data_IF_637699713912
#
_entry.id   IF_637699713912
#
_cell.length_a   1.000
_cell.length_b   1.000
_cell.length_c   1.000
_cell.angle_alpha   90.00
_cell.angle_beta   90.00
_cell.angle_gamma   90.00
#
_symmetry.space_group_name_H-M   'P 1'
#
loop_
_entity.id
_entity.type
_entity.pdbx_description
1 polymer ?
#
# COMPACT_ATOMS: atom_id res chain seq x y z
N UNK A 1 -3.90 -7.01 35.25
CA UNK A 1 -4.65 -7.90 33.88
C UNK A 1 -4.48 -6.42 32.61
N UNK A 2 -3.36 -6.35 32.40
CA UNK A 2 -2.55 -5.39 31.40
C UNK A 2 -3.29 -6.04 30.23
N UNK A 3 -4.15 -5.55 29.76
CA UNK A 3 -5.07 -5.82 28.51
C UNK A 3 -3.91 -5.87 27.41
N UNK A 4 -3.27 -6.44 26.08
CA UNK A 4 -2.61 -6.97 25.30
C UNK A 4 -3.81 -5.96 23.97
N UNK A 5 -3.45 -5.03 23.80
CA UNK A 5 -3.73 -4.27 22.89
C UNK A 5 -2.97 -5.10 21.59
N UNK A 6 -3.59 -5.82 21.30
CA UNK A 6 -3.56 -6.91 19.84
C UNK A 6 -3.22 -5.74 18.87
N UNK A 7 -2.17 -5.25 18.05
CA UNK A 7 -2.10 -4.15 17.70
C UNK A 7 -2.72 -4.84 16.36
N UNK A 8 -4.02 -3.96 15.83
CA UNK A 8 -4.71 -4.16 14.71
C UNK A 8 -3.74 -4.90 13.83
N UNK A 9 -3.35 -5.91 13.20
CA UNK A 9 -2.76 -5.89 12.04
C UNK A 9 -3.55 -5.63 10.61
N UNK A 10 -2.59 -4.34 10.98
CA UNK A 10 -3.25 -2.81 9.68
C UNK A 10 -2.64 -3.55 8.54
N UNK A 11 -3.32 -4.60 7.37
CA UNK A 11 -3.07 -4.77 6.15
C UNK A 11 -3.97 -3.89 5.30
N UNK A 12 -2.04 -3.13 4.56
CA UNK A 12 -2.74 -2.28 3.54
C UNK A 12 -3.27 -2.53 1.85
N UNK A 13 -4.44 -1.87 1.91
CA UNK A 13 -5.52 -2.68 1.21
C UNK A 13 -6.10 -1.51 0.31
N UNK A 14 -7.02 -1.51 -0.59
CA UNK A 14 -7.67 -0.46 -1.11
C UNK A 14 -9.65 -1.51 -0.95
N UNK A 15 -10.32 -0.45 -0.42
CA UNK A 15 -11.62 -0.94 -0.63
C UNK A 15 -12.72 -1.32 -1.10
N UNK A 16 -13.76 -1.26 -1.65
CA UNK A 16 -14.42 -1.65 -2.85
C UNK A 16 -14.75 -0.93 -3.58
N UNK A 17 -14.02 0.83 -2.96
CA UNK A 17 -14.21 1.67 -4.01
C UNK A 17 -12.83 2.40 -4.86
N UNK A 18 -12.03 1.51 -4.51
CA UNK A 18 -10.44 1.29 -4.67
C UNK A 18 -9.99 2.69 -3.49
N UNK A 19 -10.53 2.65 -3.00
CA UNK A 19 -9.98 4.03 -2.25
C UNK A 19 -8.66 3.00 -1.20
N UNK A 20 -7.58 3.79 -1.00
CA UNK A 20 -6.50 3.40 0.15
C UNK A 20 -6.91 3.87 1.40
N UNK A 21 -7.29 2.33 2.24
CA UNK A 21 -7.36 2.39 3.32
C UNK A 21 -6.24 2.99 4.62
N UNK A 22 -5.80 3.74 5.28
CA UNK A 22 -5.22 4.03 5.96
C UNK A 22 -4.99 3.38 7.47
N UNK A 23 -3.45 3.12 8.09
CA UNK A 23 -3.40 2.71 9.36
C UNK A 23 -4.65 3.21 10.24
N UNK A 24 -4.93 4.65 10.19
CA UNK A 24 -5.59 5.28 10.85
C UNK A 24 -6.93 4.52 10.42
N UNK A 25 -7.81 4.47 9.60
CA UNK A 25 -9.24 4.19 9.11
C UNK A 25 -9.24 5.24 8.03
N UNK A 26 -8.66 6.27 8.10
CA UNK A 26 -9.18 7.11 7.06
C UNK A 26 -8.74 6.64 5.58
N UNK A 27 -9.55 7.27 4.57
CA UNK A 27 -9.55 6.44 3.32
C UNK A 27 -9.12 7.44 2.79
N UNK A 28 -8.46 7.19 1.28
CA UNK A 28 -7.73 8.57 0.06
C UNK A 28 -7.26 7.77 -1.53
N UNK A 29 -7.90 8.50 -2.08
CA UNK A 29 -7.62 8.43 -3.17
C UNK A 29 -6.23 8.31 -3.86
N UNK A 30 -5.39 7.30 -4.01
CA UNK A 30 -4.09 7.10 -4.63
C UNK A 30 -4.02 6.51 -5.72
N UNK A 31 -3.49 6.73 -6.57
CA UNK A 31 -2.89 5.96 -7.78
C UNK A 31 -2.02 5.01 -7.52
N UNK A 32 -2.25 3.92 -8.43
CA UNK A 32 -1.07 2.84 -8.25
C UNK A 32 0.24 3.12 -8.80
N UNK A 33 0.32 5.16 -9.45
CA UNK A 33 1.77 5.73 -9.16
C UNK A 33 1.94 6.10 -8.50
N UNK A 34 1.60 5.90 -6.89
CA UNK A 34 1.71 6.29 -5.30
C UNK A 34 1.81 8.09 -5.71
N UNK A 35 0.76 8.92 -6.20
CA UNK A 35 0.52 10.24 -6.00
C UNK A 35 -1.02 10.40 -6.27
N UNK A 36 -0.83 10.82 -5.07
CA UNK A 36 -2.28 11.21 -4.61
C UNK A 36 -3.47 12.38 -5.44
N UNK A 37 -2.36 13.33 -5.96
CA UNK A 37 -2.93 14.12 -6.65
C UNK A 37 -2.97 13.53 -8.56
N UNK A 38 -2.63 12.46 -8.70
CA UNK A 38 -2.83 11.95 -9.79
C UNK A 38 -4.46 11.49 -10.33
N UNK A 39 -4.92 12.13 -11.70
CA UNK A 39 -6.53 11.84 -11.93
C UNK A 39 -6.21 10.96 -12.81
N UNK A 40 -5.36 9.59 -12.44
CA UNK A 40 -5.34 9.09 -13.38
C UNK A 40 -4.28 8.08 -15.01
N UNK A 41 -2.86 7.71 -14.92
CA UNK A 41 -1.94 7.75 -15.57
C UNK A 41 -1.76 6.52 -16.30
N UNK A 42 -2.25 5.35 -15.50
CA UNK A 42 -2.56 4.20 -16.75
C UNK A 42 -3.42 4.17 -18.05
N UNK A 43 -3.25 2.86 -18.17
CA UNK A 43 -4.51 2.42 -18.83
C UNK A 43 -5.94 2.44 -18.35
N UNK A 44 -7.28 2.60 -19.24
CA UNK A 44 -8.38 2.58 -18.56
C UNK A 44 -8.54 0.89 -17.82
N UNK A 45 -9.05 1.21 -16.53
CA UNK A 45 -9.51 -0.54 -15.67
C UNK A 45 -10.50 -1.73 -16.55
N UNK A 46 -10.39 -2.51 -17.21
CA UNK A 46 -11.34 -3.58 -17.53
C UNK A 46 -12.35 -3.70 -16.22
N UNK A 47 -11.89 -3.67 -15.17
CA UNK A 47 -13.11 -3.90 -13.97
C UNK A 47 -13.57 -2.99 -13.36
N UNK A 48 -13.11 -1.47 -13.50
CA UNK A 48 -13.84 -0.56 -13.26
C UNK A 48 -13.96 0.81 -13.63
N UNK A 49 -13.23 0.73 -14.65
CA UNK A 49 -13.35 2.26 -15.91
C UNK A 49 -12.39 3.36 -15.67
N UNK A 50 -11.97 3.19 -14.17
CA UNK A 50 -10.99 4.18 -13.50
C UNK A 50 -9.22 3.91 -14.36
N UNK A 51 -8.60 5.07 -14.39
CA UNK A 51 -7.18 5.42 -15.19
C UNK A 51 -5.96 5.34 -13.89
N UNK A 52 -6.22 4.77 -12.53
CA UNK A 52 -5.97 4.90 -11.19
C UNK A 52 -5.27 3.58 -11.03
N UNK A 53 -5.59 2.65 -11.78
CA UNK A 53 -5.37 1.34 -11.51
C UNK A 53 -4.37 0.72 -12.32
N UNK A 54 -3.03 0.27 -11.84
CA UNK A 54 -1.97 -0.64 -12.30
C UNK A 54 -2.44 -1.67 -12.96
N UNK A 55 -1.81 -2.90 -12.78
CA UNK A 55 -2.03 -4.43 -13.10
C UNK A 55 -2.91 -4.87 -12.83
N UNK A 56 -3.95 -4.84 -11.70
CA UNK A 56 -4.97 -5.20 -11.28
C UNK A 56 -5.26 -4.14 -10.66
N UNK A 57 -6.97 -4.01 -10.54
CA UNK A 57 -7.89 -3.42 -9.95
C UNK A 57 -7.63 -2.56 -8.69
N UNK A 58 -7.99 -1.68 -8.56
CA UNK A 58 -7.95 -1.24 -7.14
C UNK A 58 -9.55 -1.60 -6.53
N UNK A 59 -10.35 -1.52 -7.08
CA UNK A 59 -11.54 -2.32 -6.42
C UNK A 59 -11.45 -3.55 -5.32
N UNK A 60 -11.61 -3.23 -4.21
CA UNK A 60 -11.65 -4.39 -3.09
C UNK A 60 -10.41 -5.65 -3.12
N UNK A 61 -8.93 -4.64 -3.90
CA UNK A 61 -7.73 -5.68 -3.80
C UNK A 61 -7.06 -5.30 -2.15
N UNK A 62 -6.64 -6.69 -1.62
CA UNK A 62 -6.00 -6.43 -0.52
C UNK A 62 -4.27 -6.35 -0.56
N UNK A 63 -4.23 -5.79 -1.48
CA UNK A 63 -2.57 -5.36 -1.52
C UNK A 63 -2.30 -3.98 -2.23
N UNK A 64 -1.19 -3.39 -1.94
CA UNK A 64 -0.72 -2.05 -2.36
C UNK A 64 0.65 -2.10 -3.15
N UNK A 65 1.41 -1.13 -4.42
CA UNK A 65 2.44 -1.21 -4.77
C UNK A 65 3.23 -0.71 -3.76
N UNK A 66 4.30 -0.76 -2.94
CA UNK A 66 5.28 -0.20 -1.67
C UNK A 66 6.20 0.69 -2.62
N UNK A 67 6.50 0.55 -4.09
CA UNK A 67 7.33 1.02 -4.52
C UNK A 67 7.00 0.74 -5.85
N UNK A 68 7.40 2.02 -6.81
CA UNK A 68 7.31 2.03 -8.36
C UNK A 68 8.52 2.24 -8.81
N UNK A 69 9.07 2.13 -9.63
CA UNK A 69 10.22 2.37 -10.90
C UNK A 69 10.33 2.25 -12.43
N UNK A 70 10.91 2.72 -13.10
CA UNK A 70 11.69 2.54 -14.19
C UNK A 70 13.39 1.46 -14.22
N UNK A 71 13.27 0.44 -15.10
CA UNK A 71 14.21 -0.69 -15.32
C UNK A 71 15.11 0.89 -15.85
N UNK A 72 14.53 1.41 -17.25
CA UNK A 72 15.48 2.65 -17.88
C UNK A 72 16.12 3.70 -17.45
N UNK A 73 15.34 3.80 -16.33
CA UNK A 73 15.30 5.10 -15.13
C UNK A 73 15.58 4.50 -13.63
N UNK A 74 16.68 4.21 -12.88
CA UNK A 74 17.22 3.33 -11.92
C UNK A 74 16.94 4.55 -10.44
N UNK A 75 17.16 5.97 -11.34
CA UNK A 75 17.11 7.33 -10.81
C UNK A 75 15.17 7.68 -10.17
N UNK A 76 14.76 7.28 -10.84
CA UNK A 76 13.31 7.52 -10.56
C UNK A 76 12.55 6.02 -9.95
N UNK A 77 12.83 6.52 -8.43
CA UNK A 77 11.68 5.61 -7.45
C UNK A 77 10.99 6.63 -7.31
N UNK A 78 9.62 6.05 -6.63
CA UNK A 78 8.63 6.19 -5.55
C UNK A 78 8.38 5.50 -4.95
N UNK A 79 8.35 5.94 -3.44
CA UNK A 79 7.75 4.90 -2.27
C UNK A 79 6.40 4.99 -2.02
N UNK A 80 5.30 4.42 -1.41
CA UNK A 80 3.98 4.44 -1.36
C UNK A 80 4.21 5.57 -0.14
N UNK A 81 3.30 6.71 -0.15
CA UNK A 81 3.28 7.76 0.33
C UNK A 81 3.21 7.83 1.96
N UNK A 82 2.34 6.39 2.29
CA UNK A 82 1.42 6.38 3.80
C UNK A 82 1.78 5.06 4.72
N UNK A 83 2.76 4.22 3.66
CA UNK A 83 3.96 3.07 4.86
C UNK A 83 4.89 3.75 4.51
N UNK A 84 5.44 3.91 5.41
CA UNK A 84 6.97 3.82 6.48
C UNK A 84 7.16 2.61 5.64
N UNK A 85 8.68 3.08 5.44
CA UNK A 85 9.48 1.48 5.41
C UNK A 85 9.79 0.78 6.40
N UNK A 86 9.04 -0.10 6.92
CA UNK A 86 8.74 -0.67 8.21
C UNK A 86 10.02 -1.30 8.41
N UNK A 87 10.98 -0.59 9.07
CA UNK A 87 11.98 -1.38 9.56
C UNK A 87 11.47 -1.89 10.25
N UNK A 88 10.76 -3.22 10.72
CA UNK A 88 10.93 -4.34 11.58
C UNK A 88 11.25 -5.05 11.44
N UNK A 89 12.65 -5.18 12.45
CA UNK A 89 13.25 -5.65 13.20
C UNK A 89 12.87 -7.26 13.17
N UNK A 90 13.74 -8.01 12.20
CA UNK A 90 14.40 -8.78 12.69
C UNK A 90 15.17 -9.33 13.72
N UNK A 91 14.91 -8.83 14.73
CA UNK A 91 16.06 -8.86 16.22
C UNK A 91 14.81 -8.86 17.38
N UNK A 92 13.52 -9.79 17.49
CA UNK A 92 12.61 -10.35 18.70
C UNK A 92 12.46 -11.75 18.67
N UNK A 93 12.60 -12.06 17.56
CA UNK A 93 12.66 -13.42 17.60
C UNK A 93 13.64 -14.54 16.89
N UNK A 94 14.60 -14.41 18.13
CA UNK A 94 15.77 -15.95 18.32
C UNK A 94 15.49 -15.70 19.78
N UNK A 95 15.15 -17.35 20.41
CA UNK A 95 15.06 -17.56 21.91
C UNK A 95 16.35 -17.53 21.89
N UNK A 96 16.94 -17.04 23.24
CA UNK A 96 18.08 -17.35 23.39
C UNK A 96 18.20 -18.38 24.28
N UNK A 97 18.41 -19.59 23.64
CA UNK A 97 18.80 -20.94 24.50
C UNK A 97 19.93 -21.02 24.58
N UNK A 98 20.50 -21.09 26.05
CA UNK A 98 21.46 -21.64 26.94
C UNK A 98 21.69 -20.35 28.56
#
# INVERSE_FOLDING_TARGET
MLSEVCASQYSPHHDENGDFVKQDGTKVKLCDCLRESCPGCHPECKHCGSRMCGPACQKGRDFVPLTIGCECDPTFVRYHPFLEKHKQCFSSCYPFST
#
